data_IF_615820325924
#
_entry.id   IF_615820325924
#
_cell.length_a   1.000
_cell.length_b   1.000
_cell.length_c   1.000
_cell.angle_alpha   90.00
_cell.angle_beta   90.00
_cell.angle_gamma   90.00
#
_symmetry.space_group_name_H-M   'P 1'
#
loop_
_entity.id
_entity.type
_entity.pdbx_description
1 polymer ?
#
# COMPACT_ATOMS: atom_id res chain seq x y z
N UNK A 1 -8.24 2.85 12.91
CA UNK A 1 -8.89 2.45 12.18
C UNK A 1 -8.65 1.90 10.91
N UNK A 2 -9.00 0.56 10.38
CA UNK A 2 -7.87 -0.08 9.40
C UNK A 2 -8.65 -0.91 8.30
N UNK A 3 -8.54 0.01 7.15
CA UNK A 3 -9.51 -0.10 6.08
C UNK A 3 -8.54 -1.10 5.14
N UNK A 4 -8.78 -2.00 4.55
CA UNK A 4 -7.82 -3.00 3.54
C UNK A 4 -8.50 -2.81 2.52
N UNK A 5 -8.09 -2.69 1.34
CA UNK A 5 -8.82 -2.67 -0.42
C UNK A 5 -8.67 -4.04 -0.74
N UNK A 6 -9.13 -4.99 -1.19
CA UNK A 6 -8.96 -6.59 -2.07
C UNK A 6 -9.98 -6.41 -3.09
N UNK A 7 -8.73 -7.48 -4.05
CA UNK A 7 -9.35 -7.64 -5.43
C UNK A 7 -9.07 -8.31 -6.27
N UNK A 8 -9.17 -8.54 -7.31
CA UNK A 8 -8.57 -9.13 -8.46
C UNK A 8 -6.79 -8.15 -9.24
N UNK A 9 -6.35 -8.55 -9.65
CA UNK A 9 -4.98 -7.85 -10.16
C UNK A 9 -5.72 -6.80 -10.98
N UNK A 10 -5.43 -5.64 -11.13
CA UNK A 10 -5.96 -4.28 -11.58
C UNK A 10 -7.39 -3.97 -11.56
N UNK A 11 -7.67 -4.40 -10.84
CA UNK A 11 -9.19 -3.54 -10.24
C UNK A 11 -9.16 -2.70 -10.06
N UNK A 12 -7.99 -1.82 -9.95
CA UNK A 12 -7.49 -0.37 -9.67
C UNK A 12 -7.95 0.14 -8.41
N UNK A 13 -7.25 -1.08 -7.33
CA UNK A 13 -6.75 -0.67 -6.10
C UNK A 13 -6.00 0.45 -5.93
N UNK A 14 -4.70 0.27 -6.71
CA UNK A 14 -3.76 1.72 -6.42
C UNK A 14 -4.23 3.00 -6.70
N UNK A 15 -5.08 2.96 -7.52
CA UNK A 15 -5.83 4.20 -8.05
C UNK A 15 -7.03 4.46 -6.91
N UNK A 16 -8.02 4.08 -6.62
CA UNK A 16 -8.74 3.93 -5.37
C UNK A 16 -7.76 4.67 -4.07
N UNK A 17 -6.70 4.20 -3.94
CA UNK A 17 -5.55 4.51 -2.55
C UNK A 17 -5.44 6.04 -3.21
N UNK A 18 -4.89 6.21 -4.26
CA UNK A 18 -4.47 7.56 -5.11
C UNK A 18 -5.47 8.28 -4.82
N UNK A 19 -6.90 8.34 -5.32
CA UNK A 19 -7.79 9.44 -5.36
C UNK A 19 -7.83 9.44 -3.69
N UNK A 20 -8.22 8.66 -3.34
CA UNK A 20 -8.26 8.51 -1.95
C UNK A 20 -6.94 9.75 -1.05
N UNK A 21 -5.73 9.73 -1.07
CA UNK A 21 -5.18 10.52 -0.62
C UNK A 21 -5.11 11.62 -1.58
N UNK A 22 -5.29 12.10 -2.87
CA UNK A 22 -5.49 13.36 -3.31
C UNK A 22 -7.04 14.43 -2.46
N UNK A 23 -8.39 13.40 -2.45
CA UNK A 23 -9.02 13.77 -1.74
C UNK A 23 -9.04 14.34 -0.66
N UNK A 24 -8.44 13.40 0.75
CA UNK A 24 -7.85 13.72 2.09
C UNK A 24 -6.66 15.06 2.30
N UNK A 25 -5.96 15.16 1.04
CA UNK A 25 -5.10 16.22 1.26
C UNK A 25 -5.34 17.53 0.64
N UNK A 26 -6.99 17.77 -0.20
CA UNK A 26 -7.34 18.53 -0.49
C UNK A 26 -8.03 19.44 0.38
N UNK A 27 -8.45 18.29 1.66
CA UNK A 27 -9.07 18.08 3.16
C UNK A 27 -8.51 18.90 3.91
N UNK A 28 -6.89 18.76 3.58
CA UNK A 28 -6.06 19.31 4.70
C UNK A 28 -5.17 18.32 5.35
N UNK A 29 -5.93 17.43 5.58
CA UNK A 29 -5.58 15.98 5.84
C UNK A 29 -3.87 15.66 5.76
N UNK A 30 -3.15 15.38 6.85
CA UNK A 30 -1.84 15.00 6.68
C UNK A 30 -2.04 13.54 5.97
N UNK A 31 -1.35 12.93 5.13
CA UNK A 31 -1.26 11.76 5.10
C UNK A 31 0.32 11.06 4.15
N UNK A 32 0.51 10.38 5.19
CA UNK A 32 2.14 9.79 5.04
C UNK A 32 1.89 8.63 4.45
N UNK A 33 3.02 7.62 4.25
CA UNK A 33 3.33 6.09 3.79
C UNK A 33 3.64 6.39 2.76
N UNK A 34 3.39 5.18 1.96
CA UNK A 34 4.33 4.92 0.49
C UNK A 34 2.93 4.55 -0.48
N UNK A 35 2.49 4.99 -1.34
CA UNK A 35 2.21 3.98 -2.85
C UNK A 35 3.32 3.48 -3.79
N UNK A 36 2.90 2.96 -4.43
CA UNK A 36 3.17 1.68 -5.53
C UNK A 36 2.53 1.81 -6.91
N UNK A 37 3.34 2.08 -7.76
CA UNK A 37 2.89 1.82 -9.46
C UNK A 37 3.93 1.06 -10.06
N UNK A 38 2.76 0.37 -11.31
CA UNK A 38 3.30 -0.30 -12.39
C UNK A 38 4.29 0.37 -13.00
N UNK A 39 5.06 0.27 -13.90
CA UNK A 39 6.28 0.95 -14.62
C UNK A 39 5.98 -0.44 -15.35
N UNK A 40 5.64 0.35 -17.20
CA UNK A 40 5.76 -0.95 -18.23
C UNK A 40 6.45 -0.03 -19.41
N UNK A 41 7.08 -0.89 -20.04
CA UNK A 41 7.81 -0.73 -21.17
C UNK A 41 7.37 -1.46 -22.53
N UNK A 42 7.61 -0.69 -23.65
CA UNK A 42 6.49 -1.26 -24.92
C UNK A 42 4.94 -2.08 -24.43
N UNK A 43 4.42 -1.76 -23.63
CA UNK A 43 3.30 -1.87 -23.16
C UNK A 43 3.48 -3.15 -22.00
N UNK A 44 4.62 -3.90 -21.96
CA UNK A 44 4.51 -4.84 -21.04
C UNK A 44 5.04 -4.34 -19.63
N UNK A 45 4.62 -5.10 -18.14
CA UNK A 45 5.22 -4.84 -16.88
C UNK A 45 6.66 -4.96 -17.03
N UNK A 46 7.33 -4.23 -16.52
CA UNK A 46 8.64 -4.11 -16.32
C UNK A 46 9.01 -4.57 -14.75
N UNK A 47 8.11 -3.45 -13.86
CA UNK A 47 8.20 -3.80 -12.76
C UNK A 47 7.48 -2.69 -11.86
N UNK A 48 7.92 -2.41 -11.08
CA UNK A 48 7.01 -1.53 -9.90
C UNK A 48 7.97 -1.08 -8.96
N UNK A 49 7.30 0.86 -8.67
CA UNK A 49 8.02 1.54 -8.64
C UNK A 49 7.43 1.96 -7.49
N UNK A 50 7.85 2.23 -5.69
CA UNK A 50 7.48 2.93 -4.65
C UNK A 50 7.82 4.44 -4.55
N UNK A 51 6.73 4.74 -3.69
CA UNK A 51 6.64 6.10 -3.55
C UNK A 51 6.67 6.54 -1.99
N UNK A 52 7.32 7.49 -1.09
CA UNK A 52 7.08 7.92 -0.39
C UNK A 52 6.41 8.96 -0.44
N UNK A 53 4.88 9.17 0.12
CA UNK A 53 3.80 10.40 0.21
C UNK A 53 4.22 11.66 0.91
N UNK A 54 5.47 11.51 1.93
CA UNK A 54 6.07 12.25 2.51
C UNK A 54 7.06 13.03 2.05
N UNK A 55 7.95 12.58 1.82
CA UNK A 55 9.28 13.17 1.05
C UNK A 55 9.28 13.10 -0.72
N UNK A 56 8.19 12.20 -1.14
CA UNK A 56 8.35 12.36 -2.04
C UNK A 56 9.30 11.21 -2.87
N UNK A 57 10.55 10.72 -2.05
CA UNK A 57 11.03 9.68 -2.41
C UNK A 57 10.61 8.58 -3.16
N UNK A 58 11.42 8.00 -4.88
CA UNK A 58 10.93 7.17 -5.40
C UNK A 58 11.91 6.12 -5.64
N UNK A 59 11.42 4.74 -5.66
CA UNK A 59 12.65 3.72 -5.42
C UNK A 59 11.82 2.05 -6.64
N UNK A 60 12.64 1.36 -6.87
CA UNK A 60 12.71 0.46 -7.17
C UNK A 60 11.79 -0.54 -6.75
N UNK A 61 10.29 -0.98 -6.37
CA UNK A 61 10.38 -2.38 -5.67
C UNK A 61 11.03 -3.79 -6.09
N UNK A 62 10.61 -3.59 -7.54
CA UNK A 62 11.00 -4.78 -7.76
C UNK A 62 11.13 -4.63 -9.27
N UNK A 63 11.95 -5.78 -9.89
CA UNK A 63 11.96 -4.99 -11.85
C UNK A 63 12.46 -6.61 -12.07
N UNK A 64 11.92 -6.98 -13.98
CA UNK A 64 12.55 -8.11 -14.56
C UNK A 64 14.29 -7.68 -14.90
N UNK A 65 14.34 -6.61 -15.08
CA UNK A 65 15.88 -6.11 -15.28
C UNK A 65 17.23 -6.44 -13.91
N UNK A 66 16.65 -6.68 -12.60
CA UNK A 66 17.05 -6.94 -11.71
C UNK A 66 17.66 -8.37 -11.66
N UNK A 67 18.98 -8.48 -11.35
CA UNK A 67 19.71 -10.14 -11.35
C UNK A 67 19.74 -10.35 -9.96
N UNK A 68 19.62 -9.83 -8.74
CA UNK A 68 19.42 -10.18 -7.35
C UNK A 68 18.39 -9.41 -6.65
N UNK A 69 18.25 -10.52 -5.44
CA UNK A 69 16.98 -10.67 -4.36
C UNK A 69 16.11 -11.10 -4.67
N UNK A 70 15.00 -11.60 -3.73
CA UNK A 70 14.13 -12.30 -3.65
C UNK A 70 12.91 -12.53 -5.25
N UNK A 71 12.78 -13.94 -5.61
CA UNK A 71 12.08 -14.04 -6.67
C UNK A 71 10.58 -13.72 -6.51
N UNK A 72 9.41 -12.96 -7.14
CA UNK A 72 7.88 -12.60 -6.87
C UNK A 72 7.59 -13.25 -8.63
N UNK A 73 7.39 -14.15 -9.03
CA UNK A 73 6.85 -14.54 -10.75
C UNK A 73 8.19 -14.06 -11.56
N UNK A 74 8.45 -12.83 -12.55
CA UNK A 74 9.34 -12.56 -13.35
C UNK A 74 10.26 -11.93 -12.74
N UNK A 75 9.90 -10.60 -11.42
CA UNK A 75 10.44 -9.72 -10.68
C UNK A 75 11.24 -10.42 -9.70
N UNK A 76 12.41 -9.56 -9.52
CA UNK A 76 13.57 -9.22 -8.57
C UNK A 76 13.25 -8.16 -7.56
N UNK A 77 12.84 -8.76 -6.40
CA UNK A 77 12.75 -7.61 -5.63
C UNK A 77 13.56 -6.50 -4.49
N UNK A 78 13.59 -5.93 -4.77
CA UNK A 78 14.82 -4.73 -4.36
C UNK A 78 15.09 -4.72 -2.80
N UNK A 79 15.61 -4.98 -1.92
CA UNK A 79 15.69 -5.41 -0.38
C UNK A 79 15.99 -4.13 -0.16
N UNK A 80 16.77 -2.94 -0.89
CA UNK A 80 17.40 -2.15 -0.33
C UNK A 80 16.29 -0.34 -0.37
N UNK A 81 15.72 -0.79 -1.78
CA UNK A 81 14.16 0.21 -1.59
C UNK A 81 13.17 -0.39 -0.39
N UNK A 82 13.24 -1.44 -0.28
CA UNK A 82 12.16 -1.58 0.70
C UNK A 82 12.96 -1.09 2.33
N UNK A 83 13.76 -1.27 2.43
CA UNK A 83 14.94 -0.92 3.68
C UNK A 83 14.84 0.37 3.67
N UNK A 84 15.06 1.34 2.70
CA UNK A 84 15.93 2.76 2.77
C UNK A 84 14.31 3.44 2.19
N UNK A 85 13.32 2.99 1.33
CA UNK A 85 12.08 4.26 1.34
C UNK A 85 11.21 3.40 2.06
N UNK A 86 10.64 2.21 1.40
CA UNK A 86 9.13 1.69 2.17
C UNK A 86 8.93 1.51 3.71
N UNK A 87 10.17 0.96 4.27
CA UNK A 87 10.13 0.83 5.64
C UNK A 87 10.11 2.42 6.50
N UNK A 88 10.61 2.98 5.92
CA UNK A 88 10.95 4.56 6.84
C UNK A 88 9.45 4.99 6.16
N UNK A 89 8.95 5.43 5.10
CA UNK A 89 7.94 5.49 4.90
C UNK A 89 6.27 5.51 5.71
N UNK A 90 6.61 3.70 6.37
CA UNK A 90 5.35 3.48 7.03
C UNK A 90 5.66 3.73 8.50
N UNK A 91 7.16 3.65 8.64
CA UNK A 91 7.21 4.22 10.10
C UNK A 91 7.26 5.32 10.57
N UNK A 92 7.17 6.51 9.65
CA UNK A 92 7.20 8.03 9.83
C UNK A 92 5.77 8.37 9.36
N UNK A 93 4.90 7.57 8.77
CA UNK A 93 3.66 7.63 8.19
C UNK A 93 2.68 7.74 9.59
N UNK A 94 3.33 7.03 10.42
CA UNK A 94 2.24 6.74 11.59
C UNK A 94 2.26 7.87 12.35
N UNK A 95 3.24 8.75 12.49
CA UNK A 95 2.86 10.71 12.81
C UNK A 95 1.93 11.33 11.49
N UNK A 96 1.28 10.80 10.57
CA UNK A 96 0.61 11.74 9.91
C UNK A 96 -0.72 11.38 10.32
N UNK A 97 -2.15 12.22 10.15
CA UNK A 97 -3.16 11.75 10.25
C UNK A 97 -3.75 10.22 9.57
N UNK A 98 -3.26 10.64 8.50
CA UNK A 98 -3.92 8.75 7.99
C UNK A 98 -2.17 8.49 7.36
N UNK A 99 -2.26 6.90 7.54
CA UNK A 99 -1.55 5.90 7.12
C UNK A 99 -1.47 5.26 5.87
N UNK A 100 -0.83 5.52 4.54
CA UNK A 100 -1.64 4.55 3.42
C UNK A 100 -0.36 3.51 3.03
N UNK A 101 -0.68 2.35 2.70
CA UNK A 101 0.03 1.34 2.34
C UNK A 101 -0.03 0.94 1.48
N UNK A 102 0.47 0.68 -0.05
CA UNK A 102 0.15 -0.24 -1.56
C UNK A 102 1.58 -0.11 -1.65
N UNK A 103 1.17 -1.80 -1.29
CA UNK A 103 0.37 -3.17 -1.21
C UNK A 103 1.09 -3.73 -0.18
N UNK A 104 0.55 -4.68 0.60
CA UNK A 104 0.74 -5.41 1.85
C UNK A 104 0.69 -6.45 0.62
N UNK A 105 1.76 -7.11 0.24
CA UNK A 105 2.19 -8.34 -0.81
C UNK A 105 3.23 -9.32 -0.04
N UNK A 106 3.40 -10.29 -0.85
CA UNK A 106 4.78 -11.17 -0.68
C UNK A 106 5.88 -10.26 -1.05
N UNK A 107 6.04 -9.36 -2.42
CA UNK A 107 7.74 -8.77 -2.52
C UNK A 107 7.94 -7.92 -1.48
N UNK A 108 6.83 -7.06 -0.38
CA UNK A 108 7.72 -6.64 0.92
C UNK A 108 7.63 -7.81 1.73
N UNK A 109 6.77 -8.30 2.01
CA UNK A 109 6.63 -9.61 2.96
C UNK A 109 8.15 -10.06 3.41
N UNK A 110 8.67 -10.06 2.34
CA UNK A 110 10.01 -10.80 2.65
C UNK A 110 11.32 -9.74 3.04
N UNK A 111 10.92 -8.61 3.55
CA UNK A 111 11.62 -8.20 4.90
C UNK A 111 10.76 -8.31 5.90
N UNK A 112 11.57 -8.50 6.81
CA UNK A 112 11.32 -8.72 8.15
C UNK A 112 10.51 -7.39 8.59
N UNK A 113 11.93 -6.34 8.58
CA UNK A 113 11.19 -5.35 8.77
C UNK A 113 10.10 -4.35 8.46
N UNK A 114 9.68 -4.28 7.13
CA UNK A 114 8.41 -4.27 6.73
C UNK A 114 7.18 -5.12 7.10
N UNK A 115 7.14 -6.38 7.74
CA UNK A 115 6.53 -7.66 8.23
C UNK A 115 6.13 -6.46 9.74
N UNK A 116 7.22 -6.00 10.59
CA UNK A 116 7.13 -5.26 12.07
C UNK A 116 6.60 -4.01 11.96
N UNK A 117 6.60 -3.56 10.99
CA UNK A 117 6.34 -1.95 10.40
C UNK A 117 4.77 -1.72 10.54
N UNK A 118 3.94 -2.97 9.60
CA UNK A 118 2.95 -3.66 9.06
C UNK A 118 2.11 -3.71 10.17
N UNK A 119 2.79 -4.43 11.07
CA UNK A 119 2.33 -5.02 12.57
C UNK A 119 1.74 -3.96 13.46
N UNK A 120 2.91 -3.17 13.57
CA UNK A 120 3.06 -1.75 14.66
C UNK A 120 1.66 -1.13 13.86
N UNK A 121 1.70 -0.36 12.58
CA UNK A 121 0.90 0.08 12.52
C UNK A 121 -0.93 -0.40 12.42
N UNK A 122 -0.78 -1.48 12.16
CA UNK A 122 -2.28 -2.22 12.43
C UNK A 122 -2.65 -1.92 14.16
N UNK A 123 -1.63 -2.01 14.93
CA UNK A 123 -2.15 -1.72 16.13
C UNK A 123 -1.59 -0.48 17.01
N UNK A 124 -1.41 0.62 16.00
CA UNK A 124 -1.48 1.93 16.37
C UNK A 124 -3.11 2.61 15.61
N UNK A 125 -2.87 3.84 16.77
CA UNK A 125 -4.55 4.63 16.40
C UNK A 125 -4.68 5.25 15.39
N UNK A 126 -3.53 5.62 14.52
CA UNK A 126 -3.67 6.37 13.05
C UNK A 126 -3.94 5.45 12.09
N UNK A 127 -5.02 5.63 11.51
CA UNK A 127 -5.98 5.31 10.65
C UNK A 127 -4.78 4.65 9.67
N UNK A 128 -5.23 3.34 8.89
CA UNK A 128 -4.67 2.40 8.06
C UNK A 128 -5.28 2.51 6.98
N UNK A 129 -5.53 2.85 5.72
CA UNK A 129 -5.90 2.45 4.61
C UNK A 129 -4.60 1.80 3.83
N UNK A 130 -4.96 1.14 3.64
CA UNK A 130 -3.75 -0.51 2.87
C UNK A 130 -4.58 -1.24 1.72
N UNK A 131 -3.47 -1.71 0.81
CA UNK A 131 -4.13 -2.89 0.02
C UNK A 131 -3.84 -4.13 0.12
N UNK A 132 -4.28 -5.16 -0.47
CA UNK A 132 -4.08 -6.40 -0.10
C UNK A 132 -4.85 -7.25 -1.38
N UNK A 133 -3.68 -7.95 -2.25
CA UNK A 133 -3.91 -8.86 -3.01
C UNK A 133 -4.90 -10.11 -2.45
N UNK A 134 -6.30 -10.40 -3.18
CA UNK A 134 -7.28 -11.25 -3.22
C UNK A 134 -6.38 -12.64 -2.82
N UNK A 135 -6.80 -13.04 -2.19
CA UNK A 135 -6.48 -15.14 -1.58
C UNK A 135 -5.03 -15.00 -1.28
N UNK A 136 -4.47 -13.95 -0.98
CA UNK A 136 -2.58 -14.00 -0.32
C UNK A 136 -2.72 -14.55 1.07
N UNK A 137 -1.86 -15.36 0.76
CA UNK A 137 -1.74 -16.76 2.19
C UNK A 137 -0.29 -15.60 3.25
N UNK A 138 -0.03 -16.07 4.63
CA UNK A 138 1.04 -16.22 5.01
C UNK A 138 0.59 -14.06 5.47
N UNK A 139 1.21 -13.42 6.12
CA UNK A 139 1.15 -11.73 5.96
C UNK A 139 0.25 -11.81 6.13
N UNK A 140 0.32 -11.46 4.31
CA UNK A 140 -1.05 -10.54 3.79
C UNK A 140 -2.20 -11.34 3.84
N UNK A 141 -2.41 -12.70 4.01
CA UNK A 141 -3.57 -13.35 4.95
C UNK A 141 -4.14 -13.09 5.72
N UNK A 142 -3.08 -13.42 6.70
CA UNK A 142 -3.61 -13.06 8.13
C UNK A 142 -4.32 -11.70 7.99
N UNK A 143 -3.78 -10.31 7.78
CA UNK A 143 -3.93 -9.16 8.03
C UNK A 143 -5.58 -8.58 7.20
N UNK A 144 -5.96 -9.69 6.40
CA UNK A 144 -7.61 -9.65 6.23
C UNK A 144 -8.49 -10.24 7.14
N UNK A 145 -7.90 -11.07 8.31
CA UNK A 145 -8.57 -11.97 8.98
C UNK A 145 -8.83 -11.53 10.55
N UNK A 146 -7.93 -10.10 10.76
CA UNK A 146 -8.25 -9.70 11.97
C UNK A 146 -9.29 -8.64 12.27
N UNK A 147 -9.93 -8.77 13.36
CA UNK A 147 -11.07 -8.29 14.13
C UNK A 147 -11.32 -6.44 13.80
N UNK A 148 -9.71 -6.08 13.95
CA UNK A 148 -10.12 -4.19 13.64
C UNK A 148 -9.63 -3.88 12.37
N UNK A 149 -10.05 -4.52 11.00
CA UNK A 149 -9.70 -4.42 10.07
C UNK A 149 -11.15 -4.45 9.67
N UNK A 150 -11.54 -3.54 8.93
CA UNK A 150 -12.52 -3.59 7.62
C UNK A 150 -11.87 -3.60 6.22
N UNK A 151 -12.57 -5.03 5.33
CA UNK A 151 -12.03 -5.38 4.09
C UNK A 151 -13.00 -4.88 3.26
N UNK A 152 -12.56 -4.24 2.24
CA UNK A 152 -13.20 -3.80 1.03
C UNK A 152 -12.91 -4.13 -0.26
N UNK A 153 -13.79 -4.63 -1.18
CA UNK A 153 -14.07 -5.36 -2.46
C UNK A 153 -13.98 -4.82 -3.36
N UNK A 154 -12.97 -4.46 -4.07
CA UNK A 154 -12.60 -3.14 -5.47
C UNK A 154 -13.08 -4.47 -6.32
N UNK A 155 -14.05 -3.61 -7.46
CA UNK A 155 -15.00 -4.15 -8.16
C UNK A 155 -15.24 -2.87 -9.23
N UNK A 156 -15.10 -3.22 -10.63
CA UNK A 156 -15.57 -2.54 -11.48
C UNK A 156 -17.06 -1.66 -11.16
N UNK A 157 -18.01 -1.77 -10.61
CA UNK A 157 -19.60 -1.17 -10.16
C UNK A 157 -18.85 -0.29 -8.94
N UNK A 158 -18.00 -0.84 -7.97
CA UNK A 158 -17.64 0.06 -6.70
C UNK A 158 -16.54 0.68 -6.34
N UNK A 159 -15.29 0.38 -7.51
CA UNK A 159 -14.29 1.08 -7.47
C UNK A 159 -14.15 2.84 -7.18
N UNK A 160 -15.03 3.06 -8.18
CA UNK A 160 -15.24 5.22 -8.45
C UNK A 160 -15.76 5.77 -6.40
N UNK A 161 -16.64 4.95 -5.69
CA UNK A 161 -17.31 5.18 -4.72
C UNK A 161 -16.37 4.88 -3.78
N UNK A 162 -15.39 3.90 -4.07
CA UNK A 162 -14.46 4.01 -2.83
C UNK A 162 -13.78 4.99 -2.14
N UNK A 163 -12.86 5.79 -3.28
CA UNK A 163 -12.78 6.94 -2.55
C UNK A 163 -12.81 7.66 -1.79
N UNK A 164 -14.32 8.35 -2.18
CA UNK A 164 -15.32 9.44 -1.29
C UNK A 164 -16.02 9.07 0.10
N UNK A 165 -15.57 7.40 0.02
CA UNK A 165 -16.63 6.44 1.39
C UNK A 165 -15.08 6.67 2.45
N UNK A 166 -13.90 6.28 1.92
CA UNK A 166 -12.58 6.31 2.80
C UNK A 166 -12.52 7.52 3.15
N UNK A 167 -12.31 8.50 2.08
CA UNK A 167 -12.28 10.21 2.74
C UNK A 167 -13.30 10.34 4.13
N UNK A 168 -14.75 10.14 3.60
CA UNK A 168 -15.27 10.94 4.66
C UNK A 168 -15.28 9.71 6.01
N UNK A 169 -14.77 8.32 6.04
CA UNK A 169 -14.81 7.51 7.28
C UNK A 169 -13.44 8.11 8.18
N UNK A 170 -12.18 8.74 7.31
CA UNK A 170 -11.10 9.23 8.11
C UNK A 170 -11.79 10.55 8.42
N UNK A 171 -12.40 11.22 7.44
CA UNK A 171 -12.79 12.83 8.26
C UNK A 171 -13.74 13.03 9.45
N UNK A 172 -15.07 11.59 9.34
CA UNK A 172 -15.56 12.08 10.64
C UNK A 172 -14.69 11.61 11.89
N UNK A 173 -13.29 11.09 12.11
CA UNK A 173 -12.83 10.62 13.15
C UNK A 173 -11.46 11.53 13.15
N UNK A 174 -11.71 13.23 12.81
CA UNK A 174 -10.10 13.82 12.73
C UNK A 174 -11.10 14.98 13.65
#
# INVERSE_FOLDING_TARGET
MNHLLTGPPRCGKTTALERTVECLRADGVAVGGVLTRERRRDGDRVGFVCRDLDSGEEGWLASVDREDGPRVGKYRVDRETIRDVVVPAVEAGRSADVLVVDEIAAMQCHSAAFVAAVENALAHETPLLASVATGSEGVPGAVTRREDVTVEWVREATRDAIPGRLCRSVSTRL
#
